data_IF_104860302778
#
_entry.id   IF_104860302778
#
_cell.length_a   1.000
_cell.length_b   1.000
_cell.length_c   1.000
_cell.angle_alpha   90.00
_cell.angle_beta   90.00
_cell.angle_gamma   90.00
#
_symmetry.space_group_name_H-M   'P 1'
#
loop_
_entity.id
_entity.type
_entity.pdbx_description
1 polymer ?
#
# COMPACT_ATOMS: atom_id res chain seq x y z
N UNK A 1 -11.16 -11.80 -13.71
CA UNK A 1 -9.85 -11.51 -12.42
C UNK A 1 -8.95 -11.62 -13.47
N UNK A 2 -8.77 -13.01 -13.88
CA UNK A 2 -7.62 -13.67 -14.53
C UNK A 2 -7.28 -12.96 -16.07
N UNK A 3 -8.17 -11.50 -16.52
CA UNK A 3 -7.56 -10.68 -17.20
C UNK A 3 -6.38 -9.80 -16.71
N UNK A 4 -6.94 -9.26 -16.15
CA UNK A 4 -5.89 -8.12 -15.16
C UNK A 4 -4.83 -8.55 -14.73
N UNK A 5 -4.82 -9.86 -14.15
CA UNK A 5 -3.48 -10.45 -13.55
C UNK A 5 -2.52 -10.74 -15.04
N UNK A 6 -2.77 -10.77 -15.83
CA UNK A 6 -2.09 -11.47 -16.92
C UNK A 6 -1.54 -10.34 -17.94
N UNK A 7 -2.75 -9.14 -18.13
CA UNK A 7 -2.56 -7.77 -18.25
C UNK A 7 -1.42 -7.18 -17.46
N UNK A 8 -1.23 -7.22 -16.48
CA UNK A 8 0.10 -6.72 -15.16
C UNK A 8 1.26 -7.32 -15.51
N UNK A 9 1.12 -8.90 -15.75
CA UNK A 9 2.22 -9.43 -15.89
C UNK A 9 3.02 -9.20 -17.55
N UNK A 10 2.31 -9.24 -18.24
CA UNK A 10 2.54 -8.70 -19.39
C UNK A 10 3.40 -7.57 -19.85
N UNK A 11 2.77 -6.55 -19.11
CA UNK A 11 3.01 -4.80 -19.21
C UNK A 11 3.74 -4.40 -18.30
N UNK A 12 4.05 -5.60 -16.99
CA UNK A 12 5.19 -4.91 -16.58
C UNK A 12 6.14 -6.27 -15.42
N UNK A 13 5.79 -7.33 -16.04
CA UNK A 13 6.27 -8.40 -15.23
C UNK A 13 6.20 -8.77 -13.93
N UNK A 14 5.21 -8.36 -13.27
CA UNK A 14 5.15 -8.67 -11.81
C UNK A 14 4.02 -9.84 -11.96
N UNK A 15 4.44 -10.39 -11.36
CA UNK A 15 2.91 -11.08 -10.34
C UNK A 15 2.60 -11.18 -9.91
N UNK A 16 1.18 -10.95 -9.50
CA UNK A 16 0.29 -10.70 -8.12
C UNK A 16 -0.92 -11.46 -8.22
N UNK A 17 -0.93 -11.60 -7.00
CA UNK A 17 -2.09 -12.72 -6.45
C UNK A 17 -2.42 -14.46 -6.69
N UNK A 18 -0.99 -14.76 -7.09
CA UNK A 18 -0.62 -16.32 -7.76
C UNK A 18 -0.20 -17.37 -6.53
N UNK A 19 -1.23 -18.33 -6.29
CA UNK A 19 -0.85 -18.81 -5.00
C UNK A 19 0.43 -19.33 -5.38
N UNK A 20 1.11 -19.21 -4.04
CA UNK A 20 2.34 -19.99 -3.72
C UNK A 20 1.93 -20.90 -2.78
N UNK A 21 2.85 -22.52 -3.14
CA UNK A 21 2.69 -23.78 -2.53
C UNK A 21 3.25 -23.98 -1.07
N UNK A 22 3.01 -22.55 -0.20
CA UNK A 22 3.41 -22.42 1.09
C UNK A 22 2.15 -21.70 1.93
N UNK A 23 0.91 -21.49 1.52
CA UNK A 23 -0.13 -20.63 1.82
C UNK A 23 -0.03 -19.12 2.09
N UNK A 24 0.81 -18.19 0.94
CA UNK A 24 0.46 -17.31 0.39
C UNK A 24 0.35 -16.93 -0.89
N UNK A 25 0.53 -15.56 -1.29
CA UNK A 25 0.37 -15.31 -2.94
C UNK A 25 1.86 -15.03 -3.19
N UNK A 26 2.04 -14.26 -4.83
CA UNK A 26 2.95 -13.63 -5.26
C UNK A 26 3.21 -12.19 -5.20
N UNK A 27 2.20 -11.35 -4.55
CA UNK A 27 1.89 -10.73 -3.66
C UNK A 27 3.19 -9.79 -2.45
N UNK A 28 4.63 -10.31 -3.04
CA UNK A 28 5.64 -10.27 -2.25
C UNK A 28 5.89 -8.57 -1.75
N UNK A 29 6.69 -8.45 -0.47
CA UNK A 29 7.04 -6.91 -0.40
C UNK A 29 7.73 -6.60 -1.68
N UNK A 30 8.70 -6.98 -2.33
CA UNK A 30 8.95 -6.22 -3.35
C UNK A 30 8.24 -6.15 -4.59
N UNK A 31 6.84 -7.09 -5.05
CA UNK A 31 6.16 -6.61 -6.06
C UNK A 31 5.70 -5.32 -5.45
N UNK A 32 5.29 -5.15 -4.08
CA UNK A 32 4.14 -4.03 -3.27
C UNK A 32 4.85 -3.25 -3.84
N UNK A 33 6.35 -2.90 -3.21
CA UNK A 33 7.55 -1.73 -3.48
C UNK A 33 7.27 -1.59 -4.68
N UNK A 34 7.05 -2.50 -6.18
CA UNK A 34 6.95 -1.90 -7.75
C UNK A 34 5.50 -1.48 -7.59
N UNK A 35 4.55 -1.63 -6.94
CA UNK A 35 3.24 -1.39 -7.54
C UNK A 35 3.10 0.00 -6.71
N UNK A 36 3.88 0.28 -5.73
CA UNK A 36 3.65 1.74 -4.82
C UNK A 36 5.17 2.87 -5.04
N UNK A 37 5.74 2.49 -6.16
CA UNK A 37 6.94 3.25 -6.46
C UNK A 37 6.27 4.41 -7.24
N UNK A 38 7.18 5.83 -7.31
CA UNK A 38 6.65 6.50 -8.44
C UNK A 38 6.28 6.78 -9.90
N UNK A 39 7.33 5.70 -10.64
CA UNK A 39 7.07 5.47 -11.86
C UNK A 39 6.42 3.75 -11.68
N UNK A 40 5.47 3.57 -11.14
CA UNK A 40 4.96 2.72 -10.98
C UNK A 40 3.71 2.46 -12.67
N UNK A 41 3.94 1.50 -13.59
CA UNK A 41 3.51 1.11 -14.87
C UNK A 41 2.03 0.33 -13.52
N UNK A 42 2.18 0.27 -12.48
CA UNK A 42 1.16 -0.77 -12.31
C UNK A 42 -0.19 0.11 -12.02
N UNK A 43 -0.07 1.07 -11.65
CA UNK A 43 -1.73 1.99 -12.06
C UNK A 43 -2.30 2.36 -13.17
N UNK A 44 -1.16 2.42 -13.65
CA UNK A 44 -1.31 2.72 -15.63
C UNK A 44 -2.49 1.64 -15.85
N UNK A 45 -1.52 0.18 -15.56
CA UNK A 45 -2.46 -0.76 -15.90
C UNK A 45 -3.61 -1.13 -15.37
N UNK A 46 -3.78 -0.90 -14.05
CA UNK A 46 -5.28 -1.13 -13.53
C UNK A 46 -6.06 0.20 -13.78
N UNK A 47 -5.81 1.14 -14.40
CA UNK A 47 -6.49 2.25 -14.55
C UNK A 47 -7.12 2.34 -16.02
N UNK A 48 -6.50 1.48 -17.36
CA UNK A 48 -6.51 0.96 -18.16
C UNK A 48 -8.05 -0.15 -18.43
N UNK A 49 -8.27 -0.79 -17.69
CA UNK A 49 -9.21 -1.58 -17.62
C UNK A 49 -10.51 -1.26 -16.92
N UNK A 50 -10.29 -0.22 -15.78
CA UNK A 50 -11.20 -0.06 -14.77
C UNK A 50 -12.43 1.43 -15.45
N UNK A 51 -13.80 1.45 -15.10
CA UNK A 51 -14.56 2.68 -15.93
C UNK A 51 -14.01 3.88 -15.31
N UNK A 52 -14.34 4.58 -16.34
CA UNK A 52 -14.05 5.90 -16.42
C UNK A 52 -14.22 6.94 -15.21
N UNK A 53 -15.80 6.45 -14.65
CA UNK A 53 -15.84 7.28 -13.46
C UNK A 53 -15.16 6.79 -11.93
N UNK A 54 -14.47 5.45 -12.16
CA UNK A 54 -13.42 5.67 -10.71
C UNK A 54 -11.88 5.22 -10.86
N UNK A 55 -11.45 6.27 -12.37
CA UNK A 55 -10.21 6.10 -12.88
C UNK A 55 -9.10 7.21 -11.60
N UNK A 56 -10.35 8.53 -11.47
CA UNK A 56 -9.79 9.17 -10.58
C UNK A 56 -9.36 8.92 -9.51
N UNK A 57 -10.76 8.25 -8.87
CA UNK A 57 -10.31 7.83 -7.67
C UNK A 57 -9.36 6.79 -7.13
N UNK A 58 -9.22 5.98 -8.21
CA UNK A 58 -8.21 4.98 -7.90
C UNK A 58 -7.10 5.69 -8.33
N UNK A 59 -6.86 6.70 -8.63
CA UNK A 59 -5.50 7.11 -9.31
C UNK A 59 -4.72 7.96 -7.91
N UNK A 60 -5.89 8.75 -7.26
CA UNK A 60 -5.82 10.12 -6.00
C UNK A 60 -5.28 8.51 -5.30
N UNK A 61 -5.72 7.47 -4.92
CA UNK A 61 -6.21 6.67 -3.87
C UNK A 61 -4.51 6.30 -3.53
N UNK A 62 -4.09 5.50 -5.11
CA UNK A 62 -2.55 4.92 -5.00
C UNK A 62 -1.72 6.05 -4.84
N UNK A 63 -1.60 7.48 -5.71
CA UNK A 63 -0.77 8.58 -4.74
C UNK A 63 -0.97 8.70 -3.22
N UNK A 64 -2.05 8.47 -2.76
CA UNK A 64 -2.30 8.94 -0.98
C UNK A 64 -1.63 7.64 -0.58
N UNK A 65 -1.67 6.55 -1.11
CA UNK A 65 -1.44 5.16 -0.10
C UNK A 65 0.36 5.27 -0.35
N UNK A 66 0.43 5.15 -1.50
CA UNK A 66 2.53 5.94 -1.77
C UNK A 66 2.96 6.35 -0.81
N UNK A 67 2.20 7.66 -0.52
CA UNK A 67 2.60 8.47 0.02
C UNK A 67 2.68 8.01 1.53
N UNK A 68 1.64 7.61 2.08
CA UNK A 68 1.24 7.19 3.79
C UNK A 68 2.59 6.03 3.44
N UNK A 69 2.66 5.19 2.90
CA UNK A 69 3.03 3.41 3.04
C UNK A 69 4.61 4.26 3.26
N UNK A 70 4.80 5.16 2.44
CA UNK A 70 6.65 5.87 2.38
C UNK A 70 6.79 6.59 3.63
N UNK A 71 5.91 7.13 4.14
CA UNK A 71 6.13 8.10 5.24
C UNK A 71 6.33 7.49 6.11
N UNK A 72 5.12 6.18 6.39
CA UNK A 72 5.21 5.12 7.70
C UNK A 72 7.01 4.06 7.49
N UNK A 73 7.27 4.10 6.48
CA UNK A 73 8.65 3.00 5.85
C UNK A 73 9.67 3.65 5.89
N UNK A 74 9.83 5.20 6.82
CA UNK A 74 10.74 6.00 7.07
C UNK A 74 11.49 6.06 8.01
N UNK A 75 12.88 6.40 8.51
CA UNK A 75 13.08 6.71 9.75
C UNK A 75 12.69 8.36 9.95
N UNK A 76 12.43 9.55 9.22
CA UNK A 76 12.54 10.77 9.45
C UNK A 76 11.43 11.30 9.98
N UNK A 77 11.40 12.19 10.93
CA UNK A 77 10.82 13.60 11.68
C UNK A 77 9.67 13.80 10.78
N UNK A 78 7.82 13.54 11.25
CA UNK A 78 7.02 13.72 10.38
C UNK A 78 5.99 14.57 11.08
N UNK A 79 5.38 15.72 10.35
CA UNK A 79 4.18 16.62 10.90
C UNK A 79 3.23 15.69 11.10
N UNK A 80 2.70 14.79 12.23
CA UNK A 80 1.93 13.73 12.60
C UNK A 80 0.96 14.50 12.45
N UNK A 81 0.23 15.95 12.48
CA UNK A 81 -1.23 16.21 12.06
C UNK A 81 -1.78 16.28 10.61
N UNK A 82 -0.61 16.65 10.06
CA UNK A 82 -0.56 16.69 8.33
C UNK A 82 -0.89 15.16 8.20
N UNK A 83 0.00 14.20 8.15
CA UNK A 83 -0.15 13.15 7.95
C UNK A 83 -1.93 12.13 8.47
N UNK A 84 -2.28 12.61 9.44
CA UNK A 84 -3.35 12.56 10.20
C UNK A 84 -4.56 13.03 9.15
N UNK A 85 -4.72 13.97 8.90
CA UNK A 85 -4.96 14.64 7.89
C UNK A 85 -5.22 13.57 6.64
N UNK A 86 -3.84 13.49 6.10
CA UNK A 86 -4.25 12.99 4.82
C UNK A 86 -4.20 11.41 4.93
N UNK A 87 -4.27 10.76 5.87
CA UNK A 87 -4.87 9.51 6.67
C UNK A 87 -6.54 9.76 6.35
N UNK A 88 -7.15 10.53 6.99
CA UNK A 88 -8.68 11.11 7.40
C UNK A 88 -9.28 10.92 6.01
N UNK A 89 -8.47 11.81 4.98
CA UNK A 89 -8.88 12.27 3.44
C UNK A 89 -8.79 11.39 2.35
N UNK A 90 -7.86 10.41 2.89
CA UNK A 90 -7.96 8.51 2.07
C UNK A 90 -8.92 8.04 2.68
N UNK A 91 -9.29 7.80 3.98
CA UNK A 91 -10.26 7.29 4.30
C UNK A 91 -11.87 7.33 4.02
N UNK A 92 -11.68 8.77 3.88
CA UNK A 92 -13.39 9.15 3.55
C UNK A 92 -13.18 8.98 2.07
N UNK A 93 -12.66 9.65 1.43
CA UNK A 93 -12.54 9.41 -0.40
C UNK A 93 -12.73 7.42 -0.15
N UNK A 94 -12.20 6.66 0.59
CA UNK A 94 -12.76 4.88 0.12
C UNK A 94 -14.20 4.64 0.44
N UNK A 95 -14.71 5.27 1.53
CA UNK A 95 -15.94 5.61 1.98
C UNK A 95 -16.98 5.67 1.05
N UNK A 96 -16.62 7.26 0.53
CA UNK A 96 -17.73 8.20 0.11
C UNK A 96 -17.66 7.46 -1.87
N UNK A 97 -16.50 7.18 -1.92
CA UNK A 97 -16.25 6.70 -3.61
C UNK A 97 -16.41 5.53 -3.72
N UNK A 98 -16.51 4.74 -2.77
CA UNK A 98 -16.17 3.54 -3.06
C UNK A 98 -17.06 2.66 -2.42
N UNK A 99 -18.09 2.78 -1.86
CA UNK A 99 -19.31 2.28 -1.30
C UNK A 99 -19.63 0.85 -0.97
N UNK A 100 -18.77 0.40 -1.65
CA UNK A 100 -18.93 -1.37 -2.35
C UNK A 100 -17.79 -2.23 -1.71
N UNK A 101 -16.63 -1.35 -1.44
CA UNK A 101 -15.40 -1.92 -1.08
C UNK A 101 -15.22 -2.02 0.78
N UNK A 102 -15.15 -2.65 1.09
CA UNK A 102 -15.02 -3.32 2.27
C UNK A 102 -12.97 -2.68 2.85
N UNK A 103 -13.40 -1.85 3.66
CA UNK A 103 -11.90 -1.55 4.62
C UNK A 103 -11.11 -2.86 5.32
N UNK A 104 -10.08 -3.61 5.01
CA UNK A 104 -9.66 -4.31 5.45
C UNK A 104 -9.41 -4.09 6.63
N UNK A 105 -8.77 -5.18 7.63
CA UNK A 105 -7.95 -4.46 9.25
C UNK A 105 -7.04 -3.54 9.10
N UNK A 106 -6.17 -4.37 8.18
CA UNK A 106 -4.85 -3.91 7.69
C UNK A 106 -4.79 -2.34 7.59
N UNK A 107 -5.92 -2.25 6.49
CA UNK A 107 -6.17 -0.51 5.94
C UNK A 107 -6.14 0.28 6.85
N UNK A 108 -7.57 -0.44 7.68
CA UNK A 108 -8.31 0.14 8.93
C UNK A 108 -6.98 0.69 10.03
N UNK A 109 -6.21 -0.01 10.54
CA UNK A 109 -5.07 0.14 11.41
C UNK A 109 -4.22 1.82 11.14
N UNK A 110 -3.87 1.05 9.49
CA UNK A 110 -3.56 2.01 8.70
C UNK A 110 -3.95 3.53 8.60
N UNK A 111 -5.09 3.86 8.19
CA UNK A 111 -5.72 4.84 8.37
C UNK A 111 -6.40 5.27 9.40
N UNK A 112 -6.50 4.72 10.19
CA UNK A 112 -7.04 5.29 11.51
C UNK A 112 -6.36 5.78 13.01
N UNK A 113 -5.23 4.47 12.77
CA UNK A 113 -3.96 4.84 14.17
C UNK A 113 -2.85 4.61 13.64
N UNK A 114 -2.11 5.18 12.54
CA UNK A 114 -0.82 5.46 12.59
C UNK A 114 -0.49 6.94 12.78
N UNK A 115 -1.33 7.89 13.31
CA UNK A 115 -1.40 9.00 13.55
C UNK A 115 -0.98 9.27 15.10
N UNK A 116 -1.69 8.97 15.73
CA UNK A 116 -1.48 7.91 16.99
C UNK A 116 0.25 7.63 17.34
N UNK A 117 0.06 6.43 16.61
CA UNK A 117 1.21 5.64 17.08
C UNK A 117 2.09 6.60 16.56
N UNK A 118 2.59 7.17 15.52
CA UNK A 118 3.72 8.17 15.28
C UNK A 118 4.00 9.16 16.31
N UNK A 119 3.06 9.87 16.62
CA UNK A 119 2.90 10.78 17.66
C UNK A 119 3.49 10.71 19.13
N UNK A 120 2.30 9.72 19.87
CA UNK A 120 2.70 9.59 20.78
C UNK A 120 3.39 8.23 21.12
N UNK A 121 4.00 7.27 20.59
CA UNK A 121 4.77 5.98 20.53
C UNK A 121 5.97 6.56 19.78
N UNK A 122 6.17 7.18 18.53
CA UNK A 122 7.22 6.78 18.35
C UNK A 122 7.52 8.84 17.87
N UNK A 123 7.43 9.56 18.66
CA UNK A 123 8.61 10.64 18.97
C UNK A 123 7.59 11.81 17.50
N UNK A 124 6.64 11.19 16.67
CA UNK A 124 6.59 12.07 14.88
C UNK A 124 7.53 11.32 14.44
N UNK A 125 7.88 10.27 14.74
CA UNK A 125 9.65 9.24 13.84
C UNK A 125 8.93 8.01 12.89
N UNK A 126 9.09 8.22 11.83
CA UNK A 126 8.05 6.45 11.09
C UNK A 126 8.57 5.78 11.68
N UNK A 127 8.21 5.00 11.21
CA UNK A 127 8.15 3.16 11.84
C UNK A 127 9.61 2.00 11.57
N UNK A 128 10.36 2.44 10.57
CA UNK A 128 11.47 1.55 9.83
C UNK A 128 11.64 0.65 10.36
N UNK A 129 11.80 0.96 12.05
CA UNK A 129 13.37 0.53 12.81
C UNK A 129 12.25 -0.32 13.41
N UNK A 130 11.10 -0.35 13.75
CA UNK A 130 10.28 -1.38 14.13
C UNK A 130 9.54 -2.10 12.82
N UNK A 131 10.15 -2.92 11.62
CA UNK A 131 9.79 -3.52 10.16
C UNK A 131 10.44 -5.16 10.84
N UNK A 132 9.34 -6.00 10.73
CA UNK A 132 9.84 -7.55 11.01
C UNK A 132 10.60 -8.01 9.87
N UNK A 133 10.94 -7.11 8.37
CA UNK A 133 11.60 -7.40 7.24
C UNK A 133 13.00 -7.72 7.66
N UNK A 134 13.51 -7.08 8.72
CA UNK A 134 15.11 -7.67 8.96
C UNK A 134 15.19 -8.95 9.63
N UNK A 135 14.29 -9.69 10.49
CA UNK A 135 13.74 -11.01 10.84
C UNK A 135 13.33 -12.00 9.80
N UNK A 136 12.95 -11.23 9.39
CA UNK A 136 12.25 -12.02 7.72
C UNK A 136 13.39 -12.56 6.72
N UNK A 137 14.47 -11.61 6.62
CA UNK A 137 15.83 -11.73 5.74
C UNK A 137 16.17 -12.67 6.23
N UNK A 138 16.75 -12.81 7.90
CA UNK A 138 17.50 -14.03 8.34
C UNK A 138 17.05 -15.28 7.96
N UNK A 139 15.67 -15.37 7.95
CA UNK A 139 15.06 -16.93 7.24
C UNK A 139 15.91 -17.24 5.84
N UNK A 140 16.39 -16.43 5.10
CA UNK A 140 17.14 -16.75 4.29
C UNK A 140 18.56 -17.41 4.46
N UNK A 141 19.06 -17.31 5.48
CA UNK A 141 20.35 -16.87 6.05
C UNK A 141 20.52 -18.75 7.01
N UNK A 142 19.46 -19.09 7.26
CA UNK A 142 18.81 -20.61 7.68
C UNK A 142 18.57 -21.85 7.05
N UNK A 143 18.38 -21.04 5.95
CA UNK A 143 18.22 -22.18 4.42
C UNK A 143 19.40 -22.77 3.69
#
# INVERSE_FOLDING_TARGET
MIFVRNLIEEKTGMRIDQPNGSGGTSSTGSVARRAFSCDSKYIECVLSVVETEHKETLSKLHTHLSAILRIINSDRIINTEVFGDLCTDTYLLIVDSLPWVSITPTLHRVLAHSEEILKEFNLGRGLKSFSEEGSEVCNKLLR
#
